data_IF_833643692886
#
_entry.id   IF_833643692886
#
_cell.length_a   1.000
_cell.length_b   1.000
_cell.length_c   1.000
_cell.angle_alpha   90.00
_cell.angle_beta   90.00
_cell.angle_gamma   90.00
#
_symmetry.space_group_name_H-M   'P 1'
#
loop_
_entity.id
_entity.type
_entity.pdbx_description
1 polymer ?
#
# COMPACT_ATOMS: atom_id res chain seq x y z
N UNK A 1 13.33 -51.03 -24.62
CA UNK A 1 14.08 -49.40 -23.82
C UNK A 1 12.93 -48.63 -23.51
N UNK A 2 12.25 -48.53 -22.42
CA UNK A 2 10.98 -47.61 -22.54
C UNK A 2 11.48 -46.13 -22.00
N UNK A 3 11.64 -44.84 -22.38
CA UNK A 3 12.14 -43.86 -21.42
C UNK A 3 10.58 -43.29 -21.48
N UNK A 4 10.13 -43.34 -20.07
CA UNK A 4 9.41 -42.41 -19.76
C UNK A 4 9.36 -40.65 -19.34
N UNK A 5 8.79 -39.97 -20.47
CA UNK A 5 8.45 -38.47 -20.27
C UNK A 5 8.21 -37.69 -18.92
N UNK A 6 8.77 -37.71 -18.46
CA UNK A 6 8.82 -36.66 -16.55
C UNK A 6 8.03 -35.52 -17.33
N UNK A 7 6.44 -34.95 -17.14
CA UNK A 7 6.01 -33.99 -16.89
C UNK A 7 6.42 -33.29 -16.25
N UNK A 8 7.60 -31.81 -16.08
CA UNK A 8 7.58 -30.85 -15.58
C UNK A 8 6.35 -29.91 -15.39
N UNK A 9 5.75 -30.04 -14.10
CA UNK A 9 4.29 -28.94 -13.56
C UNK A 9 5.03 -27.87 -13.50
N UNK A 10 5.07 -26.87 -13.88
CA UNK A 10 5.92 -25.39 -13.73
C UNK A 10 4.42 -25.03 -12.77
N UNK A 11 5.49 -25.32 -11.21
CA UNK A 11 4.64 -24.35 -10.49
C UNK A 11 4.57 -22.64 -10.61
N UNK A 12 3.75 -21.95 -11.33
CA UNK A 12 3.23 -20.62 -11.36
C UNK A 12 2.70 -20.23 -9.94
N UNK A 13 3.64 -19.95 -9.27
CA UNK A 13 3.14 -19.48 -7.66
C UNK A 13 3.03 -17.83 -8.04
N UNK A 14 2.02 -17.27 -8.35
CA UNK A 14 1.30 -16.38 -8.55
C UNK A 14 0.47 -16.17 -7.35
N UNK A 15 0.95 -15.96 -6.14
CA UNK A 15 -0.37 -15.42 -5.09
C UNK A 15 -0.88 -14.23 -5.54
N UNK A 16 -1.78 -14.15 -6.56
CA UNK A 16 -2.60 -12.29 -6.19
C UNK A 16 -2.80 -12.26 -4.80
N UNK A 17 -1.80 -10.99 -4.07
CA UNK A 17 -2.77 -10.20 -2.92
C UNK A 17 -3.73 -9.39 -4.02
N UNK A 18 -5.34 -10.27 -4.13
CA UNK A 18 -6.51 -9.69 -4.56
C UNK A 18 -6.29 -8.48 -4.14
N UNK A 19 -6.77 -7.26 -4.35
CA UNK A 19 -7.13 -6.27 -4.02
C UNK A 19 -8.36 -6.54 -2.82
N UNK A 20 -8.16 -5.42 -1.70
CA UNK A 20 -9.69 -5.58 -1.34
C UNK A 20 -10.55 -5.38 -2.16
N UNK A 21 -12.07 -6.48 -2.70
CA UNK A 21 -13.30 -5.96 -3.58
C UNK A 21 -14.38 -4.73 -3.23
N UNK A 22 -13.85 -4.08 -2.11
CA UNK A 22 -14.53 -3.49 -1.52
C UNK A 22 -14.29 -2.13 -1.98
N UNK A 23 -14.91 -1.24 -2.75
CA UNK A 23 -14.86 -0.10 -3.23
C UNK A 23 -14.36 0.93 -2.68
N UNK A 24 -14.98 0.87 -0.79
CA UNK A 24 -14.94 1.75 0.09
C UNK A 24 -13.20 2.16 0.81
N UNK A 25 -12.43 0.87 -0.07
CA UNK A 25 -11.03 0.99 0.37
C UNK A 25 -10.10 1.86 -0.36
N UNK A 26 -10.28 1.84 -1.45
CA UNK A 26 -9.46 2.49 -2.98
C UNK A 26 -8.44 1.77 -2.53
N UNK A 27 -8.19 0.78 -3.26
CA UNK A 27 -6.76 -0.12 -2.51
C UNK A 27 -6.09 0.17 -3.97
N UNK A 28 -4.97 0.45 -3.65
CA UNK A 28 -3.93 0.69 -4.88
C UNK A 28 -2.83 -0.10 -4.44
N UNK A 29 -1.88 -0.80 -5.37
CA UNK A 29 -0.68 -1.50 -5.72
C UNK A 29 -0.01 -0.85 -5.63
N UNK A 30 1.57 -1.30 -5.30
CA UNK A 30 2.35 -0.30 -5.55
C UNK A 30 2.49 0.93 -4.22
N UNK A 31 1.50 1.54 -3.80
CA UNK A 31 0.95 2.06 -2.69
C UNK A 31 2.09 2.21 -0.90
N UNK A 32 2.02 3.54 -0.68
CA UNK A 32 2.51 4.22 1.03
C UNK A 32 2.28 4.58 1.31
N UNK A 33 0.85 4.82 1.55
CA UNK A 33 0.57 5.96 2.30
C UNK A 33 1.10 6.58 3.63
N UNK A 34 1.81 7.61 4.11
CA UNK A 34 2.13 8.22 4.84
C UNK A 34 1.10 7.85 6.41
N UNK A 35 0.37 9.14 6.01
CA UNK A 35 -0.75 10.10 6.67
C UNK A 35 -0.41 10.58 7.73
N UNK A 36 -0.73 10.81 9.14
CA UNK A 36 -0.49 11.63 10.06
C UNK A 36 0.43 10.91 11.55
N UNK A 37 -0.48 9.48 11.46
CA UNK A 37 0.38 8.82 12.45
C UNK A 37 -0.23 7.11 12.37
N UNK A 38 0.42 6.46 13.12
CA UNK A 38 -0.23 4.92 13.22
C UNK A 38 -1.19 4.67 14.41
N UNK A 39 -2.40 4.34 14.30
CA UNK A 39 -2.83 4.43 14.96
C UNK A 39 -3.42 2.66 15.75
N UNK A 40 -2.68 1.85 14.80
CA UNK A 40 -2.61 0.43 14.74
C UNK A 40 -1.40 0.05 14.33
N UNK A 41 -0.23 0.10 14.74
CA UNK A 41 1.28 -0.18 14.81
C UNK A 41 1.31 -2.19 13.85
N UNK A 42 1.35 -2.24 12.97
CA UNK A 42 1.56 -3.43 11.97
C UNK A 42 2.44 -4.38 12.70
N UNK A 43 3.42 -4.31 13.30
CA UNK A 43 4.37 -5.38 13.51
C UNK A 43 3.10 -5.61 14.74
N UNK A 44 1.90 -5.33 15.15
CA UNK A 44 1.39 -5.71 16.60
C UNK A 44 -0.32 -6.14 15.73
N UNK A 45 -0.29 -5.95 14.19
CA UNK A 45 -1.92 -6.51 14.18
C UNK A 45 -1.55 -7.26 12.56
N UNK A 46 -1.21 -8.44 12.34
CA UNK A 46 -0.94 -9.25 11.18
C UNK A 46 -2.16 -9.84 10.97
N UNK A 47 -2.11 -9.74 9.51
CA UNK A 47 -3.46 -10.39 8.91
C UNK A 47 -2.96 -10.91 7.72
N UNK A 48 -4.38 -11.50 7.08
CA UNK A 48 -4.14 -12.96 5.92
C UNK A 48 -3.55 -11.84 4.58
N UNK A 49 -4.53 -11.07 4.67
CA UNK A 49 -4.86 -10.04 3.45
C UNK A 49 -4.89 -8.11 3.45
N UNK A 50 -4.92 -7.85 2.39
CA UNK A 50 -5.06 -6.01 2.21
C UNK A 50 -6.23 -5.89 2.55
N UNK A 51 -7.13 -7.30 1.61
CA UNK A 51 -8.43 -7.24 1.92
C UNK A 51 -9.18 -6.95 4.13
N UNK A 52 -8.62 -8.13 4.05
CA UNK A 52 -8.52 -8.16 5.71
C UNK A 52 -8.13 -6.93 6.52
N UNK A 53 -7.06 -6.15 5.94
CA UNK A 53 -6.48 -5.00 6.80
C UNK A 53 -7.73 -3.76 6.14
N UNK A 54 -7.94 -3.76 4.93
CA UNK A 54 -8.87 -2.93 5.01
C UNK A 54 -10.26 -2.86 6.01
N UNK A 55 -10.70 -4.55 6.05
CA UNK A 55 -11.75 -4.56 6.81
C UNK A 55 -11.51 -3.81 8.46
N UNK A 56 -10.01 -4.15 8.91
CA UNK A 56 -9.81 -3.64 10.29
C UNK A 56 -9.67 -2.12 10.12
N UNK A 57 -9.46 -1.60 9.47
CA UNK A 57 -9.26 0.12 9.30
C UNK A 57 -10.81 0.87 9.53
N UNK A 58 -11.83 -0.32 8.42
CA UNK A 58 -13.29 0.08 8.51
C UNK A 58 -13.98 -0.36 10.07
N UNK A 59 -13.81 -1.09 10.53
CA UNK A 59 -13.91 -1.50 12.16
C UNK A 59 -13.28 -0.66 13.05
N UNK A 60 -12.07 -0.30 13.28
CA UNK A 60 -11.71 0.73 14.12
C UNK A 60 -12.04 2.02 13.80
N UNK A 61 -12.29 2.63 12.40
CA UNK A 61 -13.04 3.57 11.98
C UNK A 61 -14.26 3.64 12.53
N UNK A 62 -15.07 2.46 13.02
CA UNK A 62 -16.90 2.56 13.44
C UNK A 62 -16.88 2.45 15.04
N UNK A 63 -15.37 1.81 16.09
CA UNK A 63 -15.67 1.61 17.45
C UNK A 63 -14.48 2.91 17.52
N UNK A 64 -13.78 3.07 17.30
CA UNK A 64 -12.55 3.91 18.26
C UNK A 64 -12.84 5.31 18.08
N UNK A 65 -13.43 5.65 16.97
CA UNK A 65 -13.52 7.38 17.01
C UNK A 65 -14.22 7.71 18.17
N UNK A 66 -13.74 9.15 18.65
CA UNK A 66 -14.28 9.74 19.43
C UNK A 66 -14.38 9.77 20.74
N UNK A 67 -13.55 9.31 21.42
CA UNK A 67 -13.56 8.95 22.65
C UNK A 67 -13.90 7.78 23.60
N UNK A 68 -14.44 6.59 22.30
CA UNK A 68 -14.46 5.57 23.00
C UNK A 68 -13.59 4.87 22.79
N UNK A 69 -12.65 5.23 24.23
CA UNK A 69 -11.09 4.41 24.63
C UNK A 69 -11.19 2.95 25.11
N UNK A 70 -12.91 2.54 25.58
CA UNK A 70 -12.75 1.19 26.32
C UNK A 70 -13.41 0.37 25.07
N UNK A 71 -13.79 0.66 23.83
CA UNK A 71 -14.68 0.22 22.99
C UNK A 71 -13.84 -0.94 22.75
N UNK A 72 -14.04 -2.38 22.20
CA UNK A 72 -13.17 -3.23 21.61
C UNK A 72 -13.33 -3.46 19.98
N UNK A 73 -12.73 -3.60 19.47
CA UNK A 73 -12.11 -3.76 17.95
C UNK A 73 -11.57 -4.68 17.83
N UNK A 74 -11.42 -5.81 16.80
CA UNK A 74 -10.63 -6.56 16.44
C UNK A 74 -10.83 -7.51 17.26
N UNK A 75 -11.03 -7.90 18.72
CA UNK A 75 -10.20 -8.42 19.72
C UNK A 75 -9.28 -7.51 20.72
N UNK A 76 -9.59 -6.17 20.38
CA UNK A 76 -8.76 -5.28 21.27
C UNK A 76 -9.34 -4.03 21.38
N UNK A 77 -8.39 -3.27 22.50
CA UNK A 77 -9.28 -2.39 23.12
C UNK A 77 -8.73 -1.12 22.01
N UNK A 78 -9.86 0.17 21.65
CA UNK A 78 -9.66 1.38 20.84
C UNK A 78 -8.52 2.29 21.21
N UNK A 79 -8.04 2.28 22.61
CA UNK A 79 -7.11 3.13 22.99
C UNK A 79 -8.07 4.70 22.47
N UNK A 80 -7.02 5.94 23.06
CA UNK A 80 -7.68 6.93 22.45
C UNK A 80 -6.85 7.87 21.47
N UNK A 81 -6.47 6.48 20.43
CA UNK A 81 -6.65 7.27 18.58
C UNK A 81 -7.69 7.64 18.17
N UNK A 82 -7.48 8.54 17.24
CA UNK A 82 -8.67 8.42 16.29
C UNK A 82 -8.52 7.61 15.32
N UNK A 83 -9.67 7.25 14.93
CA UNK A 83 -10.47 6.85 14.13
C UNK A 83 -9.66 6.40 12.57
N UNK A 84 -9.18 5.51 12.46
CA UNK A 84 -8.46 4.94 10.91
C UNK A 84 -9.25 5.34 9.62
N UNK A 85 -8.37 5.62 8.69
CA UNK A 85 -8.94 6.41 7.67
C UNK A 85 -8.14 6.02 6.58
N UNK A 86 -7.10 5.24 6.71
CA UNK A 86 -6.20 4.81 6.00
C UNK A 86 -5.17 3.75 6.21
N UNK A 87 -4.96 2.77 5.25
CA UNK A 87 -4.17 1.73 6.19
C UNK A 87 -3.07 0.94 5.28
N UNK A 88 -2.20 0.31 5.12
CA UNK A 88 -1.03 -0.12 4.43
C UNK A 88 -0.75 -1.88 4.80
N UNK A 89 -0.47 -2.46 4.10
CA UNK A 89 -0.85 -4.49 3.88
C UNK A 89 0.58 -4.74 3.44
N UNK A 90 1.60 -5.45 3.71
CA UNK A 90 2.69 -6.09 3.51
C UNK A 90 2.61 -7.54 2.88
N UNK A 91 2.54 -7.25 1.51
CA UNK A 91 1.73 -8.71 0.99
C UNK A 91 3.06 -10.10 0.69
N UNK A 92 4.41 -9.39 0.98
CA UNK A 92 5.78 -9.90 0.56
C UNK A 92 6.34 -9.94 1.93
N UNK A 93 7.40 -11.02 1.62
CA UNK A 93 8.02 -11.46 2.56
C UNK A 93 8.43 -10.74 3.81
N UNK A 94 9.08 -9.71 2.96
CA UNK A 94 9.61 -8.69 3.64
C UNK A 94 9.23 -7.29 2.58
N UNK A 95 8.85 -5.93 3.19
CA UNK A 95 8.52 -4.85 2.91
C UNK A 95 9.31 -3.88 2.94
N UNK A 96 10.19 -3.01 1.78
CA UNK A 96 10.71 -2.22 2.10
C UNK A 96 10.47 -1.02 1.98
N UNK A 97 10.79 -0.09 3.64
CA UNK A 97 10.60 1.36 3.95
C UNK A 97 11.69 2.15 4.08
N UNK A 98 11.49 3.56 4.15
CA UNK A 98 12.38 4.70 4.43
C UNK A 98 13.09 4.62 6.06
N UNK A 99 12.82 3.51 6.39
CA UNK A 99 12.75 3.23 8.46
C UNK A 99 14.23 2.07 9.00
N UNK A 100 13.67 2.25 10.02
CA UNK A 100 14.91 1.24 10.56
C UNK A 100 14.00 0.15 11.25
N UNK A 101 13.17 -0.43 10.84
CA UNK A 101 12.01 -1.76 10.90
C UNK A 101 12.13 -2.65 10.00
N UNK A 102 12.07 -3.91 10.55
CA UNK A 102 12.21 -5.37 9.49
C UNK A 102 10.40 -5.32 9.23
N UNK A 103 9.86 -4.73 8.19
CA UNK A 103 8.50 -5.33 7.61
C UNK A 103 8.73 -5.91 7.36
N UNK A 104 7.86 -7.19 7.46
CA UNK A 104 7.05 -8.85 7.27
C UNK A 104 5.69 -9.06 6.86
N UNK A 105 5.65 -10.03 5.54
CA UNK A 105 4.14 -10.29 4.97
C UNK A 105 3.24 -10.50 6.58
N UNK A 106 1.73 -9.62 5.98
CA UNK A 106 0.18 -9.55 6.79
C UNK A 106 0.95 -8.64 7.94
N UNK A 107 1.61 -7.63 8.17
CA UNK A 107 1.66 -6.59 8.42
C UNK A 107 0.69 -5.83 8.07
N UNK A 108 -0.09 -5.07 8.71
CA UNK A 108 -1.26 -4.02 8.53
C UNK A 108 -1.40 -2.73 9.72
N UNK A 109 -0.76 -2.10 8.92
CA UNK A 109 -0.51 -0.71 9.74
C UNK A 109 -1.98 0.45 9.41
N UNK A 110 -2.82 0.14 10.48
CA UNK A 110 -3.98 1.29 10.44
C UNK A 110 -3.32 2.95 11.03
N UNK A 111 -3.88 3.44 10.27
CA UNK A 111 -3.46 4.90 10.31
C UNK A 111 -3.90 6.22 10.37
N UNK A 112 -3.84 7.08 10.34
CA UNK A 112 -5.00 8.42 10.18
C UNK A 112 -4.49 9.45 9.70
N UNK A 113 -5.44 10.65 9.13
CA UNK A 113 -4.61 11.59 8.29
C UNK A 113 -6.18 12.48 8.98
N UNK A 114 -5.82 13.87 9.15
CA UNK A 114 -7.17 14.48 9.43
C UNK A 114 -7.94 15.55 8.61
N UNK A 115 -7.06 16.05 7.54
CA UNK A 115 -7.07 16.67 6.48
C UNK A 115 -7.02 15.73 5.60
N UNK A 116 -8.27 15.80 4.10
CA UNK A 116 -8.33 15.76 2.81
C UNK A 116 -7.96 13.99 2.54
N UNK A 117 -8.88 13.29 3.47
CA UNK A 117 -8.31 11.70 3.42
C UNK A 117 -8.09 11.03 1.89
N UNK A 118 -9.03 11.70 0.97
CA UNK A 118 -8.96 11.41 -0.41
C UNK A 118 -8.33 12.05 -1.09
N UNK A 119 -6.86 12.45 -0.47
CA UNK A 119 -5.68 12.89 -0.62
C UNK A 119 -4.66 12.76 -0.07
N UNK A 120 -4.32 11.09 0.36
CA UNK A 120 -3.54 10.87 1.47
C UNK A 120 -1.66 11.10 1.24
N UNK A 121 -1.43 11.97 2.41
CA UNK A 121 0.24 12.23 2.12
C UNK A 121 1.00 10.40 1.74
N UNK A 122 1.43 10.57 0.64
CA UNK A 122 1.87 9.92 -0.49
C UNK A 122 3.64 9.71 -0.44
N UNK A 123 4.37 9.99 0.30
CA UNK A 123 5.74 10.03 0.26
C UNK A 123 6.07 9.40 -1.71
N UNK A 124 5.79 8.38 -1.44
CA UNK A 124 6.02 8.59 -3.68
C UNK A 124 5.16 8.86 -4.76
N UNK A 125 4.55 10.26 -3.92
CA UNK A 125 3.85 10.75 -5.05
C UNK A 125 3.46 10.54 -6.52
N UNK A 126 2.67 9.07 -6.06
CA UNK A 126 1.78 8.64 -7.18
C UNK A 126 2.37 7.62 -7.52
N UNK A 127 3.86 7.24 -8.01
CA UNK A 127 4.27 6.80 -8.72
C UNK A 127 4.56 5.25 -7.60
N UNK A 128 4.23 4.18 -8.65
CA UNK A 128 4.46 2.50 -8.36
C UNK A 128 6.18 2.37 -7.87
N UNK A 129 6.99 3.01 -8.82
CA UNK A 129 8.14 2.50 -8.71
C UNK A 129 9.08 3.16 -7.96
N UNK A 130 10.28 2.97 -7.74
CA UNK A 130 11.25 3.80 -7.17
C UNK A 130 12.24 4.21 -8.76
N UNK A 131 12.53 5.51 -8.60
CA UNK A 131 13.30 5.78 -9.54
C UNK A 131 14.29 5.09 -9.90
N UNK A 132 14.80 4.59 -11.33
CA UNK A 132 15.96 4.25 -12.13
C UNK A 132 17.15 4.30 -11.66
N UNK A 133 17.51 5.42 -11.35
CA UNK A 133 18.53 6.08 -10.65
C UNK A 133 19.21 6.10 -9.63
N UNK A 134 18.01 5.94 -8.69
CA UNK A 134 18.00 5.76 -7.13
C UNK A 134 18.33 4.37 -6.77
N UNK A 135 17.72 3.48 -7.62
CA UNK A 135 17.80 1.64 -7.58
C UNK A 135 19.30 1.50 -7.93
N UNK A 136 19.75 2.13 -8.80
CA UNK A 136 21.78 2.18 -9.33
C UNK A 136 22.42 2.87 -8.81
N UNK A 137 21.80 4.04 -7.41
CA UNK A 137 22.89 4.52 -6.48
C UNK A 137 23.29 3.83 -5.15
N UNK A 138 24.42 4.35 -4.59
CA UNK A 138 24.62 3.74 -3.74
C UNK A 138 23.80 3.57 -2.22
N UNK A 139 23.90 2.61 -1.70
CA UNK A 139 22.89 2.59 -0.36
C UNK A 139 22.94 4.07 0.55
N UNK A 140 24.40 4.25 0.85
CA UNK A 140 24.52 5.36 1.79
C UNK A 140 23.90 7.02 1.32
N UNK A 141 23.60 6.86 -0.75
CA UNK A 141 22.40 7.94 -0.76
C UNK A 141 21.20 7.82 -0.60
N UNK A 142 20.78 6.54 -0.37
CA UNK A 142 19.30 6.98 -0.23
C UNK A 142 19.22 7.38 1.25
N UNK A 143 17.59 8.01 0.84
CA UNK A 143 16.85 9.21 1.68
C UNK A 143 16.99 8.85 3.19
N UNK A 144 16.47 7.60 3.17
CA UNK A 144 17.20 7.41 4.33
C UNK A 144 18.22 5.89 4.24
N UNK A 145 19.53 5.82 5.09
CA UNK A 145 20.61 4.91 4.78
C UNK A 145 20.03 3.90 5.51
N UNK A 146 19.19 2.96 5.04
CA UNK A 146 18.49 2.07 5.79
C UNK A 146 19.90 0.84 5.59
N UNK A 147 20.07 0.48 7.20
CA UNK A 147 21.01 -0.84 6.96
C UNK A 147 20.83 -2.11 6.46
N UNK A 148 21.76 -2.64 6.16
CA UNK A 148 22.02 -3.98 5.54
C UNK A 148 20.79 -4.78 6.65
N UNK A 149 21.28 -4.84 8.29
CA UNK A 149 20.43 -5.69 9.18
C UNK A 149 19.35 -5.32 8.59
N UNK A 150 18.70 -4.05 8.07
CA UNK A 150 17.23 -3.83 8.34
C UNK A 150 16.41 -4.49 6.77
N UNK A 151 17.38 -3.89 5.88
CA UNK A 151 17.18 -4.54 4.27
C UNK A 151 18.34 -4.66 3.54
N UNK A 152 18.84 -6.45 3.57
CA UNK A 152 20.23 -6.92 2.90
C UNK A 152 20.00 -6.51 1.03
N UNK A 153 18.48 -6.67 0.74
CA UNK A 153 18.77 -6.87 -0.81
C UNK A 153 18.78 -5.03 -1.42
N UNK A 154 19.28 -5.23 -2.74
CA UNK A 154 19.35 -3.71 -3.75
C UNK A 154 17.98 -3.22 -3.20
N UNK A 155 17.62 -1.83 -3.49
CA UNK A 155 16.91 -0.41 -4.05
C UNK A 155 15.68 -1.45 -4.32
N UNK A 156 14.13 -1.79 -4.00
CA UNK A 156 13.26 -2.53 -4.92
C UNK A 156 12.93 -1.58 -6.02
N UNK A 157 12.51 -2.61 -7.01
CA UNK A 157 11.92 -1.69 -8.30
C UNK A 157 10.69 -0.88 -7.90
N UNK A 158 9.89 -1.67 -7.43
CA UNK A 158 8.84 -1.42 -6.86
C UNK A 158 7.85 -0.82 -5.53
N UNK A 159 7.35 -0.45 -5.12
CA UNK A 159 7.11 0.00 -3.84
C UNK A 159 6.16 -1.35 -3.44
N UNK A 160 6.78 -1.53 -2.38
CA UNK A 160 6.07 -3.12 -2.35
C UNK A 160 5.23 -3.36 -0.84
N UNK A 161 3.88 -2.47 -1.01
CA UNK A 161 3.06 -2.36 -0.52
C UNK A 161 1.54 -2.12 -0.71
N UNK A 162 0.73 -2.52 -0.66
CA UNK A 162 -0.83 -2.54 -0.75
C UNK A 162 -1.20 -1.47 0.00
N UNK A 163 -1.71 -0.38 -0.25
CA UNK A 163 -1.93 1.08 0.58
C UNK A 163 -3.58 1.54 0.32
N UNK A 164 -4.21 1.88 0.60
CA UNK A 164 -5.84 2.54 0.69
C UNK A 164 -6.14 3.33 1.77
N UNK A 165 -7.17 4.01 1.39
CA UNK A 165 -7.83 4.88 2.11
C UNK A 165 -9.33 4.27 2.31
N UNK A 166 -10.27 4.98 3.34
CA UNK A 166 -11.40 4.57 3.39
C UNK A 166 -12.03 5.98 2.68
N UNK A 167 -13.10 5.81 2.03
CA UNK A 167 -13.45 6.84 1.52
C UNK A 167 -15.01 6.10 0.79
N UNK A 168 -15.95 7.33 0.66
CA UNK A 168 -17.10 6.68 -0.26
C UNK A 168 -16.58 5.81 -1.36
N UNK A 169 -17.57 4.55 -2.09
CA UNK A 169 -17.71 4.21 -3.54
C UNK A 169 -17.40 4.94 -4.37
N UNK A 170 -16.61 5.15 -5.42
CA UNK A 170 -16.29 5.76 -6.59
C UNK A 170 -15.88 7.06 -6.29
N UNK A 171 -15.19 7.57 -5.06
CA UNK A 171 -14.86 8.69 -4.80
C UNK A 171 -12.76 8.51 -5.29
N UNK A 172 -12.65 9.55 -5.68
CA UNK A 172 -11.56 10.03 -6.74
C UNK A 172 -10.31 10.02 -5.48
N UNK A 173 -9.73 9.26 -5.23
CA UNK A 173 -8.30 9.42 -4.30
C UNK A 173 -7.14 9.55 -5.48
N UNK A 174 -6.66 10.56 -5.10
CA UNK A 174 -5.27 11.10 -5.56
C UNK A 174 -3.88 11.47 -4.52
N UNK A 175 -2.64 10.69 -4.97
CA UNK A 175 -1.53 11.30 -3.86
C UNK A 175 -1.65 12.17 -3.73
N UNK A 176 -1.94 12.78 -2.07
CA UNK A 176 -1.91 14.43 -1.33
C UNK A 176 0.10 14.46 -1.86
N UNK A 177 0.75 15.42 -1.01
CA UNK A 177 2.18 16.18 -0.93
C UNK A 177 2.53 15.37 0.35
N UNK A 178 3.63 14.28 0.71
CA UNK A 178 4.26 14.14 1.46
C UNK A 178 4.40 15.43 2.47
N UNK A 179 4.95 14.95 3.79
CA UNK A 179 5.62 15.59 4.66
C UNK A 179 6.77 15.65 4.12
N UNK A 180 7.55 14.28 4.03
CA UNK A 180 8.45 14.11 4.20
C UNK A 180 9.41 14.48 2.62
N UNK A 181 8.84 14.53 1.49
CA UNK A 181 9.42 14.83 0.16
C UNK A 181 10.53 14.18 0.07
N UNK A 182 10.87 13.40 0.20
CA UNK A 182 12.31 12.46 0.04
C UNK A 182 12.40 12.23 -1.55
N UNK A 183 11.73 12.49 -1.96
CA UNK A 183 12.06 11.93 -3.47
C UNK A 183 12.21 13.61 -4.55
N UNK A 184 11.29 13.88 -4.30
CA UNK A 184 12.05 15.92 -4.46
C UNK A 184 13.29 15.79 -4.31
N UNK A 185 13.88 16.20 -2.73
CA UNK A 185 14.98 16.28 -2.26
C UNK A 185 16.09 15.13 -3.24
N UNK A 186 15.58 13.88 -3.13
CA UNK A 186 16.89 13.20 -3.77
C UNK A 186 16.87 13.48 -4.88
N UNK A 187 16.34 13.54 -5.65
CA UNK A 187 15.77 14.15 -7.13
C UNK A 187 16.69 15.52 -7.54
N UNK A 188 16.56 16.13 -7.04
CA UNK A 188 16.85 17.56 -6.79
C UNK A 188 18.72 17.61 -6.43
N UNK A 189 19.26 16.70 -5.89
CA UNK A 189 20.73 16.43 -5.36
C UNK A 189 20.98 15.83 -6.29
N UNK A 190 20.53 14.43 -6.98
CA UNK A 190 21.21 13.89 -7.86
C UNK A 190 21.31 13.50 -8.90
N UNK A 191 20.64 14.83 -9.62
CA UNK A 191 20.12 14.28 -11.41
C UNK A 191 18.65 14.33 -10.73
N UNK A 192 17.37 14.54 -11.69
CA UNK A 192 16.15 14.49 -12.10
C UNK A 192 16.26 12.91 -12.25
N UNK A 193 14.97 12.63 -11.50
CA UNK A 193 14.75 11.12 -11.64
C UNK A 193 13.80 10.93 -13.06
N UNK A 194 14.20 10.24 -13.30
CA UNK A 194 13.59 9.79 -14.43
C UNK A 194 11.68 9.34 -14.36
N UNK A 195 11.29 9.78 -14.98
CA UNK A 195 9.63 9.09 -14.80
C UNK A 195 9.13 7.89 -15.46
N UNK A 196 9.14 6.87 -14.78
CA UNK A 196 8.51 5.73 -14.88
C UNK A 196 7.27 5.97 -15.73
N UNK A 197 6.98 5.76 -16.81
CA UNK A 197 5.28 5.24 -16.95
C UNK A 197 4.89 4.70 -16.18
N UNK A 198 4.15 4.57 -15.11
CA UNK A 198 3.25 3.39 -14.35
C UNK A 198 2.59 3.03 -15.66
N UNK A 199 2.68 1.61 -15.56
CA UNK A 199 2.35 0.03 -15.80
C UNK A 199 0.63 0.64 -15.49
N UNK A 200 -0.01 1.07 -16.53
CA UNK A 200 -1.02 2.25 -16.61
C UNK A 200 -1.95 0.47 -15.89
N UNK A 201 -2.99 0.94 -15.06
CA UNK A 201 -3.46 0.39 -14.21
C UNK A 201 -4.85 0.41 -15.48
N UNK A 202 -4.91 -1.37 -15.55
CA UNK A 202 -5.92 -1.42 -17.20
C UNK A 202 -7.33 -1.23 -16.69
N UNK A 203 -7.60 -0.97 -14.92
CA UNK A 203 -8.70 -1.03 -14.34
C UNK A 203 -9.62 0.35 -14.61
N UNK A 204 -8.66 1.67 -15.40
CA UNK A 204 -8.89 2.91 -15.33
C UNK A 204 -9.39 2.99 -16.54
N UNK A 205 -9.38 2.33 -18.08
CA UNK A 205 -9.82 2.34 -18.90
C UNK A 205 -11.67 2.29 -18.85
N UNK A 206 -12.08 3.26 -18.22
CA UNK A 206 -14.01 2.84 -18.56
C UNK A 206 -14.15 2.73 -19.91
N UNK A 207 -14.47 2.01 -20.99
CA UNK A 207 -15.40 2.12 -22.07
C UNK A 207 -16.58 1.26 -21.22
N UNK A 208 -17.62 2.10 -20.79
CA UNK A 208 -18.40 1.09 -20.34
C UNK A 208 -19.21 1.05 -21.84
N UNK A 209 -18.99 -0.08 -22.19
CA UNK A 209 -19.93 -0.88 -23.21
C UNK A 209 -21.62 -0.87 -22.70
N UNK A 210 -22.30 0.15 -22.80
CA UNK A 210 -23.50 -0.25 -22.63
C UNK A 210 -24.35 -0.91 -23.76
N UNK A 211 -24.38 -2.13 -23.38
CA UNK A 211 -25.23 -3.15 -24.10
C UNK A 211 -26.94 -2.47 -23.96
N UNK A 212 -27.51 -1.73 -24.72
CA UNK A 212 -28.42 -1.54 -25.20
C UNK A 212 -28.77 -2.19 -26.09
N UNK A 213 -29.20 -3.57 -25.78
CA UNK A 213 -30.15 -4.22 -26.42
C UNK A 213 -30.76 -5.53 -25.78
N UNK A 214 -32.01 -5.09 -25.10
CA UNK A 214 -33.18 -5.80 -24.01
C UNK A 214 -33.69 -5.04 -23.48
N UNK A 215 -34.49 -4.33 -24.09
CA UNK A 215 -35.66 -3.46 -23.31
C UNK A 215 -36.90 -3.47 -24.33
N UNK A 216 -38.06 -4.27 -24.96
CA UNK A 216 -39.38 -3.68 -25.51
C UNK A 216 -39.86 -5.13 -24.97
N UNK A 217 -41.60 -4.81 -25.16
CA UNK A 217 -41.95 -6.50 -24.28
C UNK A 217 -42.52 -7.35 -25.07
#
# INVERSE_FOLDING_TARGET
MIATAARRRRLRGSRNATLPSDPTCHARDHAGYAGDRAVVWGANLRLSSAAECCRACQAHAAACGRGNAGAEWWGRACGRAPGCNLWSFCPEEQCFAFDIHVHRRGECWLKQQAEAPTRPKDPFEGHAAFPPEMRAAPRRSWPFAVSLAVWPGPMPERVPWISGVLAPAGEVVVSGRPNDRWRERWCTRHGPCTEVADAADPSLDGRIGVDADNLAP
#
